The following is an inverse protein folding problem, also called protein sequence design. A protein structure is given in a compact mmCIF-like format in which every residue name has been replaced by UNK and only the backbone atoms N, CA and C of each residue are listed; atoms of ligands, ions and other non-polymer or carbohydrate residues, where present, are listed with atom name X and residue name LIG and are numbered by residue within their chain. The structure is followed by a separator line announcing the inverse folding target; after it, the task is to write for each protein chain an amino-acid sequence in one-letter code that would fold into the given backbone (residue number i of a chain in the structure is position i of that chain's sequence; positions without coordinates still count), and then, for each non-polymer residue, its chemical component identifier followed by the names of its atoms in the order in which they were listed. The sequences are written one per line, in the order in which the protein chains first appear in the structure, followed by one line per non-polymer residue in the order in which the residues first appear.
data_IF_857919812426
#
_entry.id   IF_857919812426
#
_cell.length_a   1.000
_cell.length_b   1.000
_cell.length_c   1.000
_cell.angle_alpha   90.00
_cell.angle_beta   90.00
_cell.angle_gamma   90.00
#
_symmetry.space_group_name_H-M   'P 1'
#
loop_
_entity.id
_entity.type
_entity.pdbx_description
1 polymer ?
#
# COMPACT_ATOMS: atom_id res chain seq x y z
N UNK A 1 29.33 69.06 25.48
CA UNK A 1 28.73 68.62 26.03
C UNK A 1 28.76 67.28 25.55
N UNK A 2 29.32 66.05 26.31
CA UNK A 2 29.64 64.44 26.11
C UNK A 2 28.29 64.31 27.02
N UNK A 3 27.80 63.30 26.09
CA UNK A 3 26.46 62.02 27.07
C UNK A 3 27.17 60.95 26.24
N UNK A 4 28.40 59.83 26.73
CA UNK A 4 28.67 58.70 26.76
C UNK A 4 26.83 58.08 27.35
N UNK A 5 26.51 56.97 27.25
CA UNK A 5 26.19 55.93 28.23
C UNK A 5 25.44 54.50 27.01
N UNK A 6 26.39 53.68 26.54
CA UNK A 6 26.65 52.44 27.93
C UNK A 6 25.83 51.15 26.53
N UNK A 7 26.99 50.53 25.74
CA UNK A 7 26.44 49.16 25.41
C UNK A 7 26.11 48.21 26.77
N UNK A 8 24.78 47.87 26.22
CA UNK A 8 24.46 46.74 27.58
C UNK A 8 24.87 45.19 26.01
N UNK A 9 25.50 44.80 26.84
CA UNK A 9 25.75 43.08 26.28
C UNK A 9 25.05 42.29 27.49
N UNK A 10 23.65 41.52 27.17
CA UNK A 10 23.19 40.50 27.59
C UNK A 10 23.45 39.21 27.30
N UNK A 11 24.01 38.53 27.72
CA UNK A 11 24.17 36.73 27.64
C UNK A 11 23.27 35.67 28.38
N UNK A 12 22.67 34.82 27.40
CA UNK A 12 22.60 33.63 27.67
C UNK A 12 20.92 33.27 28.99
N UNK A 13 20.32 32.46 28.35
CA UNK A 13 19.87 31.17 28.15
C UNK A 13 18.61 30.23 27.47
N UNK A 14 18.80 29.48 26.85
CA UNK A 14 17.71 29.20 26.09
C UNK A 14 16.95 28.38 27.28
N UNK A 15 15.55 28.81 26.83
CA UNK A 15 13.56 28.05 27.07
C UNK A 15 13.22 27.22 26.26
N UNK A 16 13.43 26.01 25.74
CA UNK A 16 12.45 25.44 24.44
C UNK A 16 10.85 25.93 25.13
N UNK A 17 9.66 26.24 24.48
CA UNK A 17 8.32 25.62 24.50
C UNK A 17 7.62 25.68 23.42
N UNK A 18 7.76 24.42 22.68
CA UNK A 18 7.18 23.26 22.23
C UNK A 18 5.75 23.61 22.72
N UNK A 19 4.84 24.46 21.80
CA UNK A 19 3.53 25.38 21.66
C UNK A 19 2.95 23.86 20.88
N UNK A 20 2.26 23.09 21.15
CA UNK A 20 1.33 21.77 20.74
C UNK A 20 -0.02 23.57 20.58
N UNK A 21 -0.63 23.14 19.02
CA UNK A 21 -1.60 22.93 19.01
C UNK A 21 -2.17 22.66 17.73
N UNK A 22 -3.45 21.79 18.50
CA UNK A 22 -3.82 20.17 17.68
C UNK A 22 -4.82 20.73 16.47
N UNK A 23 -4.96 20.10 15.79
CA UNK A 23 -5.43 19.66 14.69
C UNK A 23 -4.97 18.25 14.03
N UNK A 24 -6.30 17.97 13.94
CA UNK A 24 -6.75 16.71 13.46
C UNK A 24 -6.43 15.20 14.08
N UNK A 25 -6.86 14.60 14.44
CA UNK A 25 -6.68 13.30 15.32
C UNK A 25 -6.15 12.61 13.82
N UNK A 26 -5.15 11.76 13.89
CA UNK A 26 -4.83 11.06 12.97
C UNK A 26 -4.85 9.60 13.72
N UNK A 27 -6.36 8.78 12.56
CA UNK A 27 -6.67 7.77 13.59
C UNK A 27 -5.00 7.03 12.66
N UNK A 28 -4.41 6.36 14.23
CA UNK A 28 -3.49 5.75 14.31
C UNK A 28 -3.59 4.50 13.53
N UNK A 29 -4.50 3.93 12.59
CA UNK A 29 -4.80 2.69 11.99
C UNK A 29 -3.28 2.70 10.84
N UNK A 30 -2.81 3.50 10.44
CA UNK A 30 -1.90 3.19 9.36
C UNK A 30 -0.51 3.02 9.70
N UNK A 31 -0.17 3.22 11.44
CA UNK A 31 1.39 2.94 11.94
C UNK A 31 1.47 1.18 11.91
N UNK A 32 0.76 1.01 11.91
CA UNK A 32 0.50 -0.68 11.69
C UNK A 32 0.52 -1.65 10.40
N UNK A 33 0.71 -0.78 9.70
CA UNK A 33 0.78 -1.28 7.83
C UNK A 33 2.04 -1.89 7.85
N UNK A 34 2.18 -2.88 7.09
CA UNK A 34 3.30 -3.29 6.72
C UNK A 34 4.22 -2.48 5.30
N UNK A 35 3.61 -1.71 4.53
CA UNK A 35 4.02 -0.78 3.56
C UNK A 35 3.80 0.86 4.55
N UNK A 36 4.77 1.66 3.32
CA UNK A 36 4.39 3.11 3.60
C UNK A 36 3.74 3.78 2.98
N UNK A 37 3.28 5.04 2.87
CA UNK A 37 3.26 5.76 2.37
C UNK A 37 3.73 6.06 0.56
N UNK A 38 5.22 6.05 1.03
CA UNK A 38 6.13 6.22 -0.37
C UNK A 38 5.31 4.81 -1.14
N UNK A 39 6.07 3.72 -0.56
CA UNK A 39 5.20 2.41 -1.34
C UNK A 39 3.76 2.63 -2.21
N UNK A 40 3.14 3.40 -1.26
CA UNK A 40 1.88 3.29 -1.84
C UNK A 40 2.11 4.25 -3.19
N UNK A 41 2.42 5.24 -3.04
CA UNK A 41 2.39 6.28 -4.24
C UNK A 41 3.50 5.77 -5.26
N UNK A 42 4.36 5.06 -5.07
CA UNK A 42 5.41 4.70 -6.06
C UNK A 42 4.65 3.40 -6.95
N UNK A 43 3.10 2.80 -5.86
CA UNK A 43 2.99 1.39 -6.23
C UNK A 43 1.92 1.88 -7.57
N UNK A 44 1.35 3.04 -7.33
CA UNK A 44 -0.38 4.08 -8.06
C UNK A 44 0.20 3.26 -9.40
N UNK A 45 1.27 4.41 -10.17
CA UNK A 45 1.48 4.62 -11.64
C UNK A 45 1.51 2.89 -11.94
N UNK A 46 2.43 2.32 -11.49
CA UNK A 46 2.81 0.16 -11.74
C UNK A 46 1.53 0.10 -11.93
N UNK A 47 0.76 0.06 -10.75
CA UNK A 47 -0.52 -0.49 -10.59
C UNK A 47 -1.50 -0.26 -12.18
N UNK A 48 -1.74 1.20 -12.16
CA UNK A 48 -2.89 1.61 -13.26
C UNK A 48 -1.94 1.18 -14.60
N UNK A 49 -0.27 1.15 -14.70
CA UNK A 49 0.00 0.83 -15.91
C UNK A 49 0.12 -0.76 -16.43
N UNK A 50 0.00 -1.68 -15.58
CA UNK A 50 0.10 -3.06 -15.43
C UNK A 50 -1.09 -4.12 -15.32
N UNK A 51 -1.97 -3.67 -14.46
CA UNK A 51 -2.60 -4.33 -13.62
C UNK A 51 -4.03 -3.92 -13.49
N UNK A 52 -4.32 -2.63 -14.11
CA UNK A 52 -5.54 -1.88 -13.95
C UNK A 52 -6.44 -2.43 -15.17
N UNK A 53 -5.66 -2.61 -16.06
CA UNK A 53 -6.66 -3.05 -17.35
C UNK A 53 -7.35 -4.47 -16.67
N UNK A 54 -7.44 -5.36 -16.34
CA UNK A 54 -7.48 -6.41 -15.88
C UNK A 54 -8.37 -6.64 -14.78
N UNK A 55 -7.73 -5.75 -13.16
CA UNK A 55 -7.97 -5.83 -12.35
C UNK A 55 -8.73 -4.55 -11.97
N UNK A 56 -9.17 -3.92 -12.68
CA UNK A 56 -9.79 -2.41 -13.05
C UNK A 56 -9.01 -1.29 -11.93
N UNK A 57 -9.34 0.41 -12.17
CA UNK A 57 -8.27 0.87 -11.81
C UNK A 57 -8.27 1.01 -10.15
N UNK A 58 -9.51 0.75 -9.48
CA UNK A 58 -9.22 0.59 -8.02
C UNK A 58 -9.26 -0.90 -7.52
N UNK A 59 -8.95 -1.35 -8.40
CA UNK A 59 -8.59 -3.68 -7.52
C UNK A 59 -10.08 -4.09 -7.29
N UNK A 60 -11.47 -3.77 -8.33
CA UNK A 60 -12.58 -4.26 -7.83
C UNK A 60 -12.63 -5.45 -8.76
N UNK A 61 -11.85 -5.71 -9.61
CA UNK A 61 -11.79 -7.45 -10.23
C UNK A 61 -13.07 -7.54 -11.79
N UNK A 62 -13.45 -8.25 -11.95
CA UNK A 62 -14.45 -8.56 -12.24
C UNK A 62 -15.38 -9.23 -11.77
N UNK A 63 -16.88 -8.82 -12.00
CA UNK A 63 -17.65 -9.38 -11.00
C UNK A 63 -17.89 -10.53 -10.81
N UNK A 64 -17.54 -11.62 -11.76
CA UNK A 64 -17.77 -13.17 -12.43
C UNK A 64 -16.59 -13.55 -11.53
N UNK A 65 -15.69 -13.28 -11.29
CA UNK A 65 -14.59 -14.32 -10.80
C UNK A 65 -14.64 -15.16 -10.10
N UNK A 66 -15.52 -15.48 -9.35
CA UNK A 66 -16.09 -16.83 -8.64
C UNK A 66 -16.16 -17.93 -9.22
N UNK A 67 -16.60 -17.60 -11.06
CA UNK A 67 -16.87 -18.85 -11.94
C UNK A 67 -15.68 -18.67 -12.78
N UNK A 68 -14.96 -19.72 -13.83
CA UNK A 68 -14.55 -19.76 -15.17
C UNK A 68 -15.26 -19.45 -15.87
N UNK A 69 -15.17 -18.87 -16.88
CA UNK A 69 -15.35 -18.40 -18.19
C UNK A 69 -15.66 -19.62 -18.77
N UNK A 70 -16.03 -19.73 -20.15
CA UNK A 70 -17.02 -20.70 -20.48
C UNK A 70 -15.63 -21.79 -21.27
N UNK A 71 -14.42 -21.10 -21.60
CA UNK A 71 -13.06 -21.83 -21.57
C UNK A 71 -12.20 -22.48 -20.55
N UNK A 72 -12.70 -22.36 -19.77
CA UNK A 72 -12.61 -23.01 -17.93
C UNK A 72 -11.22 -21.97 -17.52
N UNK A 73 -11.28 -20.67 -18.17
CA UNK A 73 -10.42 -19.62 -17.59
C UNK A 73 -11.08 -18.80 -16.22
N UNK A 74 -10.65 -18.50 -14.93
CA UNK A 74 -10.52 -17.38 -14.26
C UNK A 74 -10.26 -16.22 -14.96
N UNK A 75 -11.20 -15.42 -14.00
CA UNK A 75 -11.32 -14.17 -14.62
C UNK A 75 -10.46 -13.29 -12.98
N UNK A 76 -10.18 -12.19 -13.76
CA UNK A 76 -9.33 -11.39 -12.53
C UNK A 76 -9.87 -11.22 -11.27
N UNK A 77 -9.55 -11.37 -10.00
CA UNK A 77 -10.24 -11.95 -8.90
C UNK A 77 -10.00 -9.67 -8.39
N UNK A 78 -10.89 -9.28 -7.20
CA UNK A 78 -10.92 -8.04 -6.92
C UNK A 78 -9.79 -7.86 -5.71
N UNK A 79 -9.15 -6.93 -6.24
CA UNK A 79 -7.42 -6.76 -5.32
C UNK A 79 -7.84 -6.23 -4.12
N UNK A 80 -8.75 -5.14 -3.83
CA UNK A 80 -9.21 -4.03 -3.33
C UNK A 80 -9.73 -5.00 -1.26
N UNK A 81 -9.63 -6.24 -1.36
CA UNK A 81 -9.81 -6.44 -0.16
C UNK A 81 -11.37 -6.89 -0.09
N UNK A 82 -12.40 -6.76 -1.03
CA UNK A 82 -13.60 -7.27 -1.42
C UNK A 82 -13.50 -8.78 -1.97
N UNK A 83 -12.39 -9.26 -2.56
CA UNK A 83 -12.35 -10.42 -2.80
C UNK A 83 -11.59 -11.58 -1.93
N UNK A 84 -10.82 -12.39 -2.27
CA UNK A 84 -10.08 -13.58 -1.13
C UNK A 84 -8.33 -13.68 -1.38
N UNK A 85 -8.21 -12.09 -1.86
CA UNK A 85 -6.60 -11.67 -1.67
C UNK A 85 -6.44 -11.89 -0.08
N UNK A 86 -6.92 -11.28 0.58
CA UNK A 86 -6.90 -11.53 2.15
C UNK A 86 -6.18 -12.82 2.48
N UNK A 87 -6.85 -13.89 2.23
CA UNK A 87 -6.74 -14.93 2.83
C UNK A 87 -5.05 -15.78 2.57
N UNK A 88 -4.24 -14.72 1.35
CA UNK A 88 -2.73 -15.08 1.40
C UNK A 88 -2.22 -14.07 1.81
N UNK A 89 -0.98 -14.89 1.97
CA UNK A 89 0.37 -14.62 2.85
C UNK A 89 0.80 -13.26 2.12
N UNK A 90 1.83 -12.38 2.40
CA UNK A 90 2.03 -11.56 1.92
C UNK A 90 2.98 -11.89 0.42
N UNK A 91 4.07 -13.08 0.92
CA UNK A 91 4.62 -14.12 -0.10
C UNK A 91 3.67 -14.88 -1.18
N UNK A 92 2.73 -15.40 -0.86
CA UNK A 92 2.02 -15.83 -1.43
C UNK A 92 1.27 -14.70 -2.49
N UNK A 93 1.11 -13.92 -2.34
CA UNK A 93 0.98 -12.66 -3.16
C UNK A 93 1.54 -11.82 -4.01
N UNK A 94 3.17 -11.86 -3.03
CA UNK A 94 4.33 -12.01 -4.33
C UNK A 94 4.32 -12.93 -5.32
N UNK A 95 4.45 -13.96 -5.23
CA UNK A 95 4.55 -15.07 -5.94
C UNK A 95 3.17 -15.09 -7.13
N UNK A 96 2.41 -15.22 -7.00
CA UNK A 96 1.03 -14.76 -7.84
C UNK A 96 1.55 -13.53 -8.75
N UNK A 97 2.40 -12.48 -8.91
CA UNK A 97 2.52 -11.33 -9.23
C UNK A 97 3.94 -11.43 -10.04
N UNK A 98 4.68 -12.55 -9.47
CA UNK A 98 5.98 -12.68 -9.91
C UNK A 98 6.11 -13.49 -10.95
N UNK A 99 5.50 -14.58 -10.56
CA UNK A 99 5.69 -16.22 -11.63
C UNK A 99 4.25 -16.13 -12.64
N UNK A 100 3.24 -15.57 -12.03
CA UNK A 100 2.03 -14.98 -12.48
C UNK A 100 1.05 -16.59 -12.23
N UNK A 101 -0.03 -17.36 -12.69
CA UNK A 101 -0.74 -18.53 -12.41
C UNK A 101 -0.27 -19.43 -13.70
N UNK A 102 0.02 -20.89 -12.79
CA UNK A 102 0.69 -21.87 -13.65
C UNK A 102 -0.74 -22.82 -14.03
N UNK A 103 -0.39 -23.98 -14.75
CA UNK A 103 -2.10 -24.32 -15.17
C UNK A 103 -2.56 -25.08 -14.37
N UNK A 104 -2.59 -25.12 -13.56
CA UNK A 104 -3.71 -25.56 -12.34
C UNK A 104 -4.22 -24.37 -11.95
N UNK A 105 -4.49 -23.15 -12.37
CA UNK A 105 -5.41 -22.47 -11.99
C UNK A 105 -5.02 -21.86 -13.11
N UNK A 106 -5.93 -22.33 -14.42
CA UNK A 106 -5.95 -21.41 -15.85
C UNK A 106 -6.71 -20.11 -15.69
N UNK A 107 -5.62 -19.05 -15.75
CA UNK A 107 -6.18 -17.66 -15.98
C UNK A 107 -5.23 -16.78 -16.91
N UNK A 108 -5.49 -15.65 -17.54
CA UNK A 108 -4.90 -14.94 -18.19
C UNK A 108 -3.85 -13.91 -17.57
N UNK A 109 -3.62 -14.03 -15.79
CA UNK A 109 -2.66 -13.52 -15.46
C UNK A 109 -1.02 -13.70 -15.61
N UNK A 110 -0.72 -12.79 -16.35
CA UNK A 110 1.09 -12.89 -16.87
C UNK A 110 2.10 -12.71 -15.79
N UNK A 111 3.15 -13.60 -15.92
CA UNK A 111 4.68 -13.14 -14.92
C UNK A 111 4.83 -11.78 -15.32
N UNK A 112 5.09 -11.20 -13.65
CA UNK A 112 5.93 -9.96 -13.65
C UNK A 112 7.31 -9.73 -13.69
N UNK A 113 7.88 -11.13 -12.85
CA UNK A 113 9.03 -11.36 -12.76
C UNK A 113 10.42 -10.81 -13.36
N UNK A 114 10.14 -10.80 -14.18
CA UNK A 114 11.10 -10.34 -15.57
C UNK A 114 10.87 -8.77 -16.36
N UNK A 115 9.67 -8.22 -15.42
CA UNK A 115 9.32 -6.79 -16.11
C UNK A 115 9.05 -5.78 -14.92
N UNK A 116 9.15 -6.58 -14.01
CA UNK A 116 9.00 -5.26 -12.58
C UNK A 116 10.34 -5.78 -11.13
N UNK A 117 10.96 -5.22 -10.48
CA UNK A 117 11.57 -5.51 -9.79
C UNK A 117 10.99 -6.35 -8.16
N UNK A 118 11.62 -6.53 -7.57
CA UNK A 118 11.05 -7.07 -6.14
C UNK A 118 10.12 -6.00 -5.43
N UNK A 119 10.90 -4.68 -5.44
CA UNK A 119 10.55 -3.78 -4.78
C UNK A 119 9.42 -3.19 -5.62
N UNK A 120 9.07 -3.00 -7.03
CA UNK A 120 8.25 -2.71 -7.70
C UNK A 120 6.92 -3.35 -7.57
N UNK A 121 7.03 -4.38 -7.13
CA UNK A 121 6.10 -5.57 -7.19
C UNK A 121 5.53 -5.65 -5.55
N UNK A 122 6.47 -4.72 -4.72
CA UNK A 122 6.03 -4.67 -3.43
C UNK A 122 5.15 -3.65 -3.24
N UNK A 123 6.11 -2.06 -4.58
CA UNK A 123 4.57 -1.16 -4.58
C UNK A 123 3.20 -1.52 -5.10
N UNK A 124 3.12 -1.96 -6.15
CA UNK A 124 2.31 -2.47 -6.28
C UNK A 124 1.14 -3.04 -5.74
N UNK A 125 2.00 -3.98 -4.70
CA UNK A 125 0.90 -4.75 -3.86
C UNK A 125 0.77 -3.83 -2.10
N UNK A 126 1.83 -2.79 -2.15
CA UNK A 126 1.14 -1.76 -0.88
C UNK A 126 0.15 -0.58 -1.17
N UNK A 127 0.25 -0.41 -2.83
CA UNK A 127 -0.69 0.25 -3.62
C UNK A 127 -2.44 0.00 -3.52
N UNK A 128 -2.75 -1.76 -3.98
CA UNK A 128 -3.91 -2.38 -3.44
C UNK A 128 -4.75 -2.78 -2.48
N UNK A 129 -3.50 -2.91 -1.50
CA UNK A 129 -4.09 -3.06 -0.23
C UNK A 129 -3.88 -2.36 0.70
N UNK A 130 -3.61 -0.36 0.35
CA UNK A 130 -3.99 0.72 0.73
C UNK A 130 -5.64 0.87 0.89
N UNK A 131 -6.07 -0.16 -0.35
CA UNK A 131 -7.49 0.14 -0.49
C UNK A 131 -8.47 -1.22 0.36
N UNK A 132 -7.91 -1.56 0.85
CA UNK A 132 -8.62 -3.03 1.95
C UNK A 132 -8.87 -1.64 3.09
N UNK A 133 -10.22 -2.10 3.16
CA UNK A 133 -10.94 -1.82 4.45
C UNK A 133 -9.87 -2.06 5.89
N UNK A 134 -9.83 -1.12 6.74
CA UNK A 134 -9.43 -1.44 8.24
C UNK A 134 -9.44 -2.89 8.65
N UNK A 135 -11.22 -3.15 8.76
CA UNK A 135 -11.23 -4.41 9.63
C UNK A 135 -10.36 -5.86 8.25
N UNK A 136 -10.29 -5.50 7.34
CA UNK A 136 -9.94 -6.67 6.44
C UNK A 136 -8.54 -6.97 6.57
N UNK A 137 -7.52 -5.33 6.72
CA UNK A 137 -6.38 -5.32 6.61
C UNK A 137 -5.89 -5.87 7.97
N UNK A 138 -6.52 -5.72 9.39
CA UNK A 138 -6.38 -6.05 10.66
C UNK A 138 -6.36 -7.72 10.36
N UNK A 139 -7.73 -8.10 10.01
CA UNK A 139 -8.08 -9.28 10.02
C UNK A 139 -6.94 -10.49 9.29
N UNK A 140 -6.10 -9.86 8.36
CA UNK A 140 -5.10 -10.51 7.71
C UNK A 140 -3.44 -10.22 8.34
N UNK A 141 -3.21 -8.94 8.78
CA UNK A 141 -1.95 -8.93 9.33
C UNK A 141 -1.75 -9.71 10.82
N UNK A 142 -3.04 -10.38 11.65
CA UNK A 142 -2.57 -11.16 12.83
C UNK A 142 -2.12 -12.19 12.32
N UNK A 143 -1.45 -12.88 13.29
CA UNK A 143 -0.81 -13.66 13.57
C UNK A 143 -1.65 -15.31 13.03
N UNK A 144 -1.48 -16.06 12.74
CA UNK A 144 -2.01 -16.75 12.72
C UNK A 144 -1.35 -18.31 13.56
N UNK A 145 -1.55 -18.91 14.70
CA UNK A 145 -1.41 -19.62 15.75
C UNK A 145 -0.85 -20.86 15.24
#
# INVERSE_FOLDING_TARGET
MAVLFTVTLSACSEHGKESGESMGGVDNNNADRWYTESMVSQGKPLYQANCAQCHGGFGQGNPDWRKPADDGRYLPPPLNGTGHAWHHSLDQLRGVIKYGRGPDVPSDMPAWGEKLSDEEINAVMAWFQSRWPDEIYQAWSRPKH
#
